data_IF_606983139860
#
_entry.id   IF_606983139860
#
_cell.length_a   1.000
_cell.length_b   1.000
_cell.length_c   1.000
_cell.angle_alpha   90.00
_cell.angle_beta   90.00
_cell.angle_gamma   90.00
#
_symmetry.space_group_name_H-M   'P 1'
#
loop_
_entity.id
_entity.type
_entity.pdbx_description
1 polymer ?
#
# COMPACT_ATOMS: atom_id res chain seq x y z
N UNK A 1 -24.48 20.57 69.25
CA UNK A 1 -24.10 22.06 69.00
C UNK A 1 -22.85 21.48 68.72
N UNK A 2 -23.10 21.42 67.26
CA UNK A 2 -20.69 22.06 66.61
C UNK A 2 -21.19 22.10 65.06
N UNK A 3 -20.90 22.95 64.03
CA UNK A 3 -20.93 23.41 63.31
C UNK A 3 -20.19 22.78 62.12
N UNK A 4 -20.50 22.01 61.13
CA UNK A 4 -19.50 21.56 60.35
C UNK A 4 -19.03 23.17 59.22
N UNK A 5 -17.80 23.11 58.81
CA UNK A 5 -17.53 24.57 57.82
C UNK A 5 -18.03 23.38 56.52
N UNK A 6 -18.31 24.74 55.28
CA UNK A 6 -18.64 24.32 53.85
C UNK A 6 -17.08 24.29 53.23
N UNK A 7 -16.99 23.06 52.48
CA UNK A 7 -15.84 23.16 51.55
C UNK A 7 -16.68 23.76 49.96
N UNK A 8 -15.67 25.07 49.32
CA UNK A 8 -15.78 25.53 48.12
C UNK A 8 -15.37 24.54 47.52
N UNK A 9 -16.54 24.66 46.16
CA UNK A 9 -16.79 24.17 44.89
C UNK A 9 -15.43 24.60 44.22
N UNK A 10 -14.40 24.31 43.70
CA UNK A 10 -13.47 24.96 42.67
C UNK A 10 -13.85 24.83 41.23
N UNK A 11 -14.64 25.83 40.71
CA UNK A 11 -15.20 25.93 39.40
C UNK A 11 -13.74 25.81 38.43
N UNK A 12 -13.75 24.63 37.63
CA UNK A 12 -12.76 24.44 36.50
C UNK A 12 -13.69 25.00 35.33
N UNK A 13 -12.50 26.57 34.90
CA UNK A 13 -13.70 27.01 33.88
C UNK A 13 -12.89 26.20 32.66
N UNK A 14 -13.60 25.94 31.55
CA UNK A 14 -13.62 25.60 30.49
C UNK A 14 -12.88 26.85 29.17
N UNK A 15 -11.85 26.50 28.54
CA UNK A 15 -11.35 27.53 27.86
C UNK A 15 -12.67 27.06 26.60
N UNK A 16 -12.95 27.68 26.24
CA UNK A 16 -13.53 27.81 25.16
C UNK A 16 -12.47 28.79 23.63
N UNK A 17 -12.10 27.99 23.07
CA UNK A 17 -11.09 28.56 21.99
C UNK A 17 -12.04 28.63 20.16
N UNK A 18 -12.33 30.46 20.89
CA UNK A 18 -13.42 30.65 19.22
C UNK A 18 -12.62 31.31 18.49
N UNK A 19 -12.42 30.36 17.06
CA UNK A 19 -11.64 30.57 15.83
C UNK A 19 -13.08 31.26 14.87
N UNK A 20 -12.01 33.03 15.36
CA UNK A 20 -12.99 33.76 14.30
C UNK A 20 -12.36 33.95 13.22
N UNK A 21 -13.27 33.19 12.34
CA UNK A 21 -13.32 33.41 10.69
C UNK A 21 -13.44 34.98 9.81
N UNK A 22 -12.31 35.31 9.50
CA UNK A 22 -12.03 37.15 9.35
C UNK A 22 -12.69 36.71 7.64
N UNK A 23 -13.39 37.01 7.06
CA UNK A 23 -13.70 37.47 6.02
C UNK A 23 -13.23 38.78 5.65
N UNK A 24 -12.24 38.16 5.00
CA UNK A 24 -11.95 39.51 3.54
C UNK A 24 -12.25 39.63 2.46
N UNK A 25 -13.01 40.18 1.89
CA UNK A 25 -13.14 40.62 0.78
C UNK A 25 -11.93 41.41 -0.06
N UNK A 26 -11.58 41.23 -1.01
CA UNK A 26 -10.79 41.70 -1.79
C UNK A 26 -10.93 41.30 -3.65
N UNK A 27 -11.93 41.88 -3.88
CA UNK A 27 -12.15 41.93 -5.52
C UNK A 27 -10.86 42.90 -6.05
N UNK A 28 -10.36 42.02 -7.15
CA UNK A 28 -9.45 42.78 -8.00
C UNK A 28 -9.68 42.10 -9.95
N UNK A 29 -9.66 43.10 -10.42
CA UNK A 29 -10.14 43.01 -12.04
C UNK A 29 -9.34 41.71 -12.37
N UNK A 30 -9.52 41.10 -13.89
CA UNK A 30 -8.98 40.18 -14.56
C UNK A 30 -8.31 41.21 -15.65
N UNK A 31 -7.39 41.32 -16.26
CA UNK A 31 -7.09 41.19 -18.04
C UNK A 31 -6.90 40.17 -19.02
N UNK A 32 -7.62 39.92 -19.91
CA UNK A 32 -7.27 39.59 -21.26
C UNK A 32 -7.13 37.96 -21.57
N UNK A 33 -8.11 37.94 -22.38
CA UNK A 33 -8.77 36.69 -23.49
C UNK A 33 -7.05 36.95 -24.51
N UNK A 34 -6.39 35.97 -24.46
CA UNK A 34 -5.95 35.70 -25.91
C UNK A 34 -6.55 34.32 -26.51
N UNK A 35 -7.29 33.85 -26.77
CA UNK A 35 -7.86 32.47 -28.09
C UNK A 35 -6.54 32.21 -28.54
N UNK A 36 -6.59 30.93 -28.36
CA UNK A 36 -5.39 30.23 -29.37
C UNK A 36 -6.64 29.83 -30.68
N UNK A 37 -6.21 29.72 -32.01
CA UNK A 37 -7.17 29.21 -32.89
C UNK A 37 -7.33 27.41 -33.14
N UNK A 38 -8.57 26.46 -33.22
CA UNK A 38 -9.22 25.84 -33.46
C UNK A 38 -8.54 25.20 -34.99
N UNK A 39 -7.98 23.83 -35.31
CA UNK A 39 -7.34 23.50 -36.13
C UNK A 39 -8.01 22.66 -36.62
N UNK A 40 -9.38 22.49 -37.25
CA UNK A 40 -10.36 21.79 -37.95
C UNK A 40 -9.65 20.11 -38.68
N UNK A 41 -9.91 19.35 -38.32
CA UNK A 41 -9.52 18.07 -39.08
C UNK A 41 -9.95 18.39 -40.94
N UNK A 42 -9.22 18.22 -41.62
CA UNK A 42 -9.60 18.23 -43.02
C UNK A 42 -9.36 16.42 -43.85
N UNK A 43 -10.15 15.65 -43.24
CA UNK A 43 -10.37 14.77 -44.39
C UNK A 43 -9.93 14.70 -45.94
N UNK A 44 -9.55 14.29 -46.76
CA UNK A 44 -9.05 13.65 -48.08
C UNK A 44 -9.19 12.59 -48.26
N UNK A 45 -9.66 11.99 -49.45
CA UNK A 45 -9.40 11.07 -50.25
C UNK A 45 -8.64 11.53 -51.09
N UNK A 46 -8.05 10.22 -52.07
CA UNK A 46 -7.50 9.96 -53.37
C UNK A 46 -6.54 8.99 -53.49
N UNK A 47 -7.30 8.60 -54.95
CA UNK A 47 -7.02 7.09 -55.66
C UNK A 47 -5.87 7.05 -55.86
N UNK A 48 -5.57 5.84 -56.00
CA UNK A 48 -4.19 4.97 -56.70
C UNK A 48 -4.00 5.63 -58.24
N UNK A 49 -2.63 5.19 -58.42
CA UNK A 49 -2.36 4.63 -59.77
C UNK A 49 -0.92 3.85 -59.88
N UNK A 50 -0.81 2.67 -60.30
CA UNK A 50 0.38 2.10 -60.40
C UNK A 50 1.65 2.78 -61.23
N UNK A 51 3.24 2.37 -60.88
CA UNK A 51 3.60 1.94 -62.35
C UNK A 51 4.44 1.43 -61.88
N UNK A 52 4.96 0.39 -62.31
CA UNK A 52 6.20 -0.68 -61.88
C UNK A 52 7.31 -0.22 -62.99
N UNK A 53 8.37 -0.16 -62.28
CA UNK A 53 9.52 -0.33 -62.52
C UNK A 53 10.71 -1.11 -61.76
N UNK A 54 11.24 -1.75 -63.08
CA UNK A 54 12.06 -2.98 -63.37
C UNK A 54 13.44 -2.71 -61.90
N UNK A 55 14.21 -3.61 -61.21
CA UNK A 55 15.38 -3.58 -60.89
C UNK A 55 16.41 -3.27 -61.39
N UNK A 56 17.20 -2.33 -61.23
CA UNK A 56 18.83 -1.96 -62.08
C UNK A 56 19.73 -3.02 -61.19
N UNK A 57 20.75 -3.35 -61.91
CA UNK A 57 21.76 -4.43 -61.75
C UNK A 57 22.59 -3.43 -60.59
N UNK A 58 23.19 -4.68 -59.95
CA UNK A 58 24.14 -4.25 -58.59
C UNK A 58 25.35 -4.19 -59.66
N UNK A 59 26.55 -3.60 -59.10
CA UNK A 59 27.72 -3.34 -59.65
C UNK A 59 28.33 -4.66 -58.98
N UNK A 60 29.57 -4.87 -59.84
CA UNK A 60 29.94 -6.32 -59.46
C UNK A 60 30.90 -5.93 -58.08
N UNK A 61 31.25 -6.77 -57.18
CA UNK A 61 32.90 -6.05 -56.29
C UNK A 61 33.98 -6.27 -56.69
N UNK A 62 34.61 -5.16 -56.37
CA UNK A 62 36.61 -5.13 -56.89
C UNK A 62 36.97 -6.21 -56.34
N UNK A 63 38.21 -6.54 -56.89
CA UNK A 63 38.95 -7.51 -56.23
C UNK A 63 39.75 -7.55 -55.14
N UNK A 64 39.42 -8.57 -54.17
CA UNK A 64 40.08 -8.49 -52.80
C UNK A 64 41.66 -8.27 -52.87
N UNK A 65 42.36 -7.33 -51.97
CA UNK A 65 43.53 -6.87 -52.05
C UNK A 65 43.66 -7.75 -51.02
N UNK A 66 44.55 -8.56 -51.03
CA UNK A 66 45.46 -9.37 -49.87
C UNK A 66 46.35 -8.34 -49.27
N UNK A 67 46.01 -7.84 -48.09
CA UNK A 67 46.53 -7.78 -47.22
C UNK A 67 47.17 -8.46 -46.09
N UNK A 68 47.88 -8.57 -45.93
CA UNK A 68 48.84 -10.22 -44.77
C UNK A 68 48.46 -9.48 -43.61
N UNK A 69 47.75 -10.81 -42.76
CA UNK A 69 47.42 -11.31 -41.74
C UNK A 69 48.34 -10.32 -40.66
N UNK A 70 47.94 -9.58 -39.48
CA UNK A 70 48.62 -9.19 -38.58
C UNK A 70 48.87 -10.30 -37.46
N UNK A 71 50.31 -10.39 -36.99
CA UNK A 71 50.61 -11.41 -35.99
C UNK A 71 49.48 -11.65 -35.38
N UNK A 72 49.23 -12.89 -35.24
CA UNK A 72 48.49 -13.47 -33.81
C UNK A 72 48.76 -12.82 -32.00
N UNK A 73 48.10 -11.90 -32.09
CA UNK A 73 48.03 -11.58 -30.69
C UNK A 73 48.01 -13.05 -29.32
N UNK A 74 48.57 -13.42 -28.93
CA UNK A 74 48.28 -14.12 -27.84
C UNK A 74 47.59 -13.98 -27.01
N UNK A 75 45.99 -15.11 -27.11
CA UNK A 75 44.89 -15.26 -26.26
C UNK A 75 45.61 -14.84 -24.88
N UNK A 76 44.63 -14.23 -24.60
CA UNK A 76 44.99 -13.46 -22.74
C UNK A 76 45.37 -15.07 -22.27
N UNK A 77 46.26 -15.05 -21.25
CA UNK A 77 46.54 -15.90 -20.09
C UNK A 77 44.83 -16.12 -18.96
N UNK A 78 44.24 -17.36 -19.45
CA UNK A 78 43.44 -17.52 -18.51
C UNK A 78 43.66 -17.59 -17.11
N UNK A 79 43.03 -16.67 -16.17
CA UNK A 79 43.07 -16.51 -15.11
C UNK A 79 42.88 -17.83 -14.21
N UNK A 80 44.08 -17.53 -13.09
CA UNK A 80 43.48 -19.02 -12.32
C UNK A 80 42.66 -18.73 -11.76
N UNK A 81 41.86 -17.60 -11.53
CA UNK A 81 41.28 -17.77 -10.61
C UNK A 81 39.17 -18.26 -10.90
N UNK A 82 39.04 -18.10 -12.41
CA UNK A 82 38.10 -18.67 -13.54
C UNK A 82 38.23 -20.12 -13.43
N UNK A 83 39.65 -20.67 -13.44
CA UNK A 83 39.42 -22.12 -13.35
C UNK A 83 39.21 -22.91 -11.70
N UNK A 84 39.06 -22.68 -10.86
CA UNK A 84 38.84 -22.64 -9.67
C UNK A 84 37.11 -22.97 -9.28
N UNK A 85 36.65 -21.53 -9.80
CA UNK A 85 35.08 -21.41 -9.75
C UNK A 85 34.32 -22.83 -10.38
N UNK A 86 34.94 -23.03 -11.60
CA UNK A 86 34.23 -24.05 -12.38
C UNK A 86 34.55 -25.67 -11.90
N UNK A 87 35.38 -25.99 -10.81
CA UNK A 87 35.44 -26.92 -10.16
C UNK A 87 34.46 -27.39 -9.27
N UNK A 88 34.24 -26.10 -8.35
CA UNK A 88 33.21 -26.38 -7.29
C UNK A 88 32.10 -26.25 -7.85
N UNK A 89 31.47 -26.93 -6.96
CA UNK A 89 29.53 -26.86 -6.54
C UNK A 89 29.11 -25.91 -6.16
N UNK A 90 27.87 -25.16 -6.60
CA UNK A 90 27.24 -24.53 -5.81
C UNK A 90 27.25 -24.72 -4.45
N UNK A 91 26.58 -24.15 -3.23
CA UNK A 91 26.19 -23.97 -2.00
C UNK A 91 25.24 -23.17 -1.48
N UNK A 92 24.56 -23.37 -0.49
CA UNK A 92 23.70 -22.34 0.42
C UNK A 92 25.20 -21.68 1.53
N UNK A 93 25.16 -20.59 1.23
CA UNK A 93 26.35 -19.65 2.36
C UNK A 93 25.61 -18.84 3.26
N UNK A 94 24.19 -18.84 2.83
CA UNK A 94 23.07 -18.64 3.96
C UNK A 94 21.51 -18.50 3.47
N UNK A 95 20.55 -18.76 4.63
CA UNK A 95 19.38 -18.71 4.23
C UNK A 95 18.56 -18.04 5.57
N UNK A 96 17.36 -17.60 5.00
CA UNK A 96 16.67 -16.93 5.99
C UNK A 96 15.09 -16.82 5.94
N UNK A 97 14.32 -17.08 6.65
CA UNK A 97 14.34 -16.95 8.04
C UNK A 97 14.88 -18.51 8.60
N UNK A 98 15.20 -18.85 9.40
CA UNK A 98 15.88 -19.71 10.13
C UNK A 98 15.47 -20.09 11.63
N UNK A 99 15.01 -19.26 12.03
CA UNK A 99 14.05 -19.28 13.47
C UNK A 99 12.73 -19.63 13.60
N UNK A 100 12.01 -19.64 14.70
CA UNK A 100 10.37 -19.52 14.91
C UNK A 100 9.83 -17.93 15.41
N UNK A 101 8.85 -17.74 15.01
CA UNK A 101 8.21 -17.01 15.28
C UNK A 101 8.40 -15.29 14.65
N UNK A 102 8.91 -15.96 13.41
CA UNK A 102 8.83 -14.73 12.25
C UNK A 102 7.20 -14.02 11.87
N UNK A 103 7.21 -13.07 11.75
CA UNK A 103 6.01 -12.11 10.90
C UNK A 103 5.65 -13.11 9.72
N UNK A 104 4.48 -13.30 9.79
CA UNK A 104 3.51 -14.09 8.09
C UNK A 104 3.88 -12.95 7.16
N UNK A 105 4.91 -11.89 7.09
CA UNK A 105 5.38 -11.19 5.65
C UNK A 105 6.63 -11.37 5.23
N UNK A 106 7.59 -12.47 6.54
CA UNK A 106 8.43 -11.96 5.83
C UNK A 106 9.11 -12.81 4.79
N UNK A 107 10.17 -12.06 4.10
CA UNK A 107 11.04 -12.89 3.06
C UNK A 107 11.66 -14.13 3.00
N UNK A 108 11.93 -14.97 2.32
CA UNK A 108 12.99 -15.86 2.58
C UNK A 108 13.77 -15.80 1.40
N UNK A 109 15.22 -15.31 2.21
CA UNK A 109 16.40 -15.25 1.48
C UNK A 109 17.09 -16.37 1.40
N UNK A 110 18.01 -16.05 0.17
CA UNK A 110 18.85 -17.37 -0.27
C UNK A 110 20.15 -17.08 -0.58
N UNK A 111 21.63 -17.02 0.17
CA UNK A 111 22.44 -16.61 -0.82
C UNK A 111 23.61 -18.13 -0.93
N UNK A 112 24.05 -18.06 -1.95
CA UNK A 112 24.23 -19.01 -2.73
C UNK A 112 26.26 -18.63 -3.49
N UNK A 113 27.01 -19.44 -3.15
CA UNK A 113 28.13 -18.82 -3.29
C UNK A 113 28.79 -18.89 -4.52
N UNK A 114 28.27 -18.69 -5.20
CA UNK A 114 28.31 -18.75 -6.76
C UNK A 114 27.05 -18.32 -7.76
N UNK A 115 27.17 -17.33 -8.72
CA UNK A 115 26.29 -17.00 -9.44
C UNK A 115 25.45 -18.31 -10.29
N UNK A 116 24.20 -17.92 -10.11
CA UNK A 116 22.78 -19.33 -10.12
C UNK A 116 21.69 -18.90 -11.29
N UNK A 117 22.26 -20.27 -12.45
CA UNK A 117 21.31 -19.85 -13.44
C UNK A 117 19.77 -19.67 -12.62
N UNK A 118 19.05 -18.46 -12.58
CA UNK A 118 17.99 -18.00 -11.89
C UNK A 118 16.77 -19.12 -11.93
N UNK A 119 16.65 -19.21 -13.35
CA UNK A 119 15.21 -20.05 -14.20
C UNK A 119 14.83 -21.36 -13.78
N UNK A 120 16.52 -21.86 -13.46
CA UNK A 120 16.91 -23.38 -12.85
C UNK A 120 16.40 -23.37 -11.29
N UNK A 121 16.79 -22.21 -10.03
CA UNK A 121 16.40 -22.25 -9.29
C UNK A 121 14.62 -21.89 -8.38
N UNK A 122 14.40 -21.05 -9.65
CA UNK A 122 13.18 -20.39 -9.09
C UNK A 122 12.23 -21.92 -9.68
N UNK A 123 12.27 -22.46 -10.61
CA UNK A 123 10.98 -23.72 -11.09
C UNK A 123 11.70 -25.05 -9.97
N UNK A 124 12.78 -24.89 -9.15
CA UNK A 124 13.16 -25.60 -8.12
C UNK A 124 12.53 -25.59 -6.54
N UNK A 125 11.87 -24.26 -6.89
CA UNK A 125 11.88 -23.35 -5.21
C UNK A 125 10.79 -24.26 -4.84
N UNK A 126 10.74 -24.71 -3.77
CA UNK A 126 9.73 -25.23 -2.62
C UNK A 126 9.10 -24.55 -1.57
N UNK A 127 7.76 -24.31 -1.28
CA UNK A 127 7.80 -24.16 0.37
C UNK A 127 6.50 -25.05 0.58
N UNK A 128 6.32 -25.61 1.82
CA UNK A 128 5.38 -26.44 2.30
C UNK A 128 5.06 -26.03 4.05
N UNK A 129 3.96 -25.45 4.39
CA UNK A 129 2.97 -25.50 3.31
C UNK A 129 2.98 -24.67 1.84
N UNK A 130 2.39 -24.62 1.04
CA UNK A 130 2.48 -23.67 -0.34
C UNK A 130 2.08 -22.63 -0.25
N UNK A 131 2.76 -21.38 -0.56
CA UNK A 131 2.50 -19.98 -0.59
C UNK A 131 2.76 -19.62 -1.64
N UNK A 132 1.78 -18.68 -2.24
CA UNK A 132 2.01 -17.80 -3.59
C UNK A 132 3.09 -16.60 -2.96
N UNK A 133 4.09 -16.42 -4.19
CA UNK A 133 4.71 -15.41 -3.85
C UNK A 133 5.18 -14.68 -5.23
N UNK A 134 6.21 -13.50 -4.85
CA UNK A 134 7.02 -13.19 -6.21
C UNK A 134 8.51 -13.52 -6.21
N UNK A 135 9.44 -13.75 -6.84
CA UNK A 135 10.94 -14.10 -6.67
C UNK A 135 11.49 -12.73 -7.27
N UNK A 136 12.62 -12.32 -6.35
CA UNK A 136 13.51 -11.18 -6.78
C UNK A 136 14.81 -11.65 -6.63
N UNK A 137 15.62 -11.58 -7.74
CA UNK A 137 17.27 -11.45 -7.51
C UNK A 137 18.25 -9.76 -7.52
N UNK A 138 18.00 -9.49 -6.24
CA UNK A 138 19.46 -8.08 -6.12
C UNK A 138 20.30 -8.24 -6.99
N UNK A 139 21.03 -9.60 -6.73
CA UNK A 139 22.35 -9.55 -7.57
C UNK A 139 22.29 -11.61 -8.05
N UNK A 140 23.54 -11.98 -8.73
CA UNK A 140 23.76 -13.17 -9.20
C UNK A 140 23.41 -14.47 -7.99
N UNK A 141 23.79 -13.81 -7.19
CA UNK A 141 24.22 -15.32 -6.16
C UNK A 141 22.64 -15.41 -4.85
N UNK A 142 22.07 -14.13 -5.14
CA UNK A 142 20.83 -13.92 -3.49
C UNK A 142 19.32 -13.93 -4.62
N UNK A 143 18.75 -15.11 -3.93
CA UNK A 143 17.44 -14.86 -4.48
C UNK A 143 16.51 -14.70 -2.86
N UNK A 144 16.03 -13.64 -3.39
CA UNK A 144 14.62 -12.85 -2.78
C UNK A 144 13.41 -13.58 -2.74
N UNK A 145 12.51 -14.56 -2.13
CA UNK A 145 10.99 -14.96 -2.45
C UNK A 145 10.37 -14.23 -1.16
N UNK A 146 9.25 -13.14 -1.77
CA UNK A 146 8.25 -12.50 -1.45
C UNK A 146 7.14 -13.31 -1.13
N UNK A 147 6.75 -13.98 -0.14
CA UNK A 147 5.59 -14.32 0.26
C UNK A 147 4.18 -13.40 -0.01
N UNK A 148 3.32 -13.47 -0.56
CA UNK A 148 2.11 -12.72 -0.38
C UNK A 148 1.15 -12.72 1.37
N UNK A 149 1.42 -13.74 1.72
CA UNK A 149 0.96 -13.94 3.72
C UNK A 149 1.58 -15.48 3.20
N UNK A 150 2.26 -15.85 4.79
CA UNK A 150 2.21 -16.74 5.48
C UNK A 150 1.07 -16.91 6.14
N UNK A 151 0.75 -18.32 6.70
CA UNK A 151 -0.03 -18.53 7.42
C UNK A 151 0.51 -18.36 9.11
N UNK A 152 -0.43 -18.26 10.38
CA UNK A 152 0.14 -17.53 11.56
C UNK A 152 0.16 -19.41 12.28
N UNK A 153 1.16 -19.44 13.01
CA UNK A 153 1.16 -20.58 13.95
C UNK A 153 1.93 -22.28 13.25
N UNK A 154 2.47 -21.19 12.26
CA UNK A 154 2.73 -22.65 11.06
C UNK A 154 3.81 -22.98 10.78
N UNK A 155 4.84 -23.98 11.06
CA UNK A 155 5.56 -24.45 10.84
C UNK A 155 5.55 -24.45 9.14
N UNK A 156 6.93 -23.73 8.29
CA UNK A 156 7.28 -24.22 7.10
C UNK A 156 8.48 -24.66 6.74
N UNK A 157 8.42 -25.69 5.83
CA UNK A 157 9.47 -26.53 5.06
C UNK A 157 10.26 -25.39 3.54
N UNK A 158 11.17 -24.85 3.67
CA UNK A 158 11.78 -24.59 2.05
C UNK A 158 12.44 -25.77 1.71
N UNK A 159 12.84 -26.04 0.46
CA UNK A 159 13.33 -26.86 -0.22
C UNK A 159 13.52 -26.13 -1.37
N UNK A 160 15.11 -25.64 -2.08
CA UNK A 160 15.71 -25.55 -3.21
C UNK A 160 16.21 -26.26 -3.31
N UNK A 161 16.58 -26.78 -4.93
CA UNK A 161 17.79 -26.91 -6.15
C UNK A 161 17.85 -26.25 -7.10
N UNK A 162 18.66 -26.40 -8.24
CA UNK A 162 18.65 -25.54 -9.28
C UNK A 162 20.23 -25.82 -9.68
N UNK A 163 20.84 -25.12 -10.57
CA UNK A 163 22.02 -25.20 -10.66
C UNK A 163 22.62 -24.27 -10.98
N UNK A 164 23.99 -23.67 -10.72
CA UNK A 164 24.72 -22.69 -11.18
C UNK A 164 24.72 -22.10 -12.39
N UNK A 165 25.45 -20.74 -12.72
CA UNK A 165 25.31 -20.55 -14.34
C UNK A 165 26.48 -21.17 -15.12
N UNK A 166 27.46 -21.55 -14.85
CA UNK A 166 27.92 -22.61 -15.58
C UNK A 166 27.50 -24.49 -15.28
N UNK A 167 26.27 -24.33 -14.87
CA UNK A 167 25.39 -25.56 -15.53
C UNK A 167 25.41 -26.38 -14.38
N UNK A 168 26.79 -26.54 -12.96
CA UNK A 168 26.58 -27.17 -11.56
C UNK A 168 25.50 -27.62 -10.77
N UNK A 169 25.20 -28.44 -10.44
CA UNK A 169 23.86 -28.80 -9.58
C UNK A 169 24.85 -28.29 -8.12
N UNK A 170 23.33 -27.90 -7.09
CA UNK A 170 23.65 -27.14 -6.36
C UNK A 170 24.16 -28.59 -5.30
N UNK A 171 24.74 -28.38 -4.60
CA UNK A 171 25.51 -29.39 -3.67
C UNK A 171 24.89 -28.99 -2.06
N UNK A 172 25.07 -30.10 -0.92
CA UNK A 172 24.76 -29.74 0.30
C UNK A 172 23.74 -29.61 0.69
N UNK A 173 23.73 -29.26 2.29
CA UNK A 173 22.47 -29.11 2.67
C UNK A 173 21.40 -28.06 1.68
N UNK A 174 19.78 -28.19 1.14
CA UNK A 174 18.83 -27.60 0.44
C UNK A 174 17.83 -27.20 1.07
N UNK A 175 17.42 -27.55 2.56
CA UNK A 175 16.11 -27.40 3.07
C UNK A 175 16.45 -27.37 4.75
N UNK A 176 15.34 -26.51 4.62
CA UNK A 176 14.87 -25.75 6.01
C UNK A 176 13.40 -25.50 6.43
N UNK A 177 13.81 -25.39 7.59
CA UNK A 177 12.26 -25.00 8.56
C UNK A 177 12.50 -23.36 8.97
N UNK A 178 11.19 -22.73 9.29
CA UNK A 178 10.85 -21.58 10.29
C UNK A 178 9.63 -21.91 10.58
N UNK A 179 9.09 -20.97 11.13
CA UNK A 179 7.56 -21.15 11.98
C UNK A 179 7.67 -19.21 11.99
N UNK A 180 6.47 -19.50 11.73
CA UNK A 180 5.46 -17.73 11.99
C UNK A 180 5.10 -17.48 13.31
N UNK A 181 4.76 -16.15 13.69
CA UNK A 181 4.31 -15.95 14.59
C UNK A 181 3.00 -16.42 15.24
N UNK A 182 2.33 -16.99 16.78
CA UNK A 182 1.44 -16.97 16.57
C UNK A 182 0.04 -16.17 15.90
N UNK A 183 -1.09 -17.15 15.95
CA UNK A 183 -2.35 -16.10 15.61
C UNK A 183 -2.30 -14.98 16.65
N UNK A 184 -2.98 -14.47 16.36
CA UNK A 184 -3.52 -13.49 16.77
C UNK A 184 -4.67 -13.85 17.87
N UNK A 185 -4.88 -13.34 19.08
CA UNK A 185 -6.08 -13.92 20.30
C UNK A 185 -7.35 -14.02 19.31
N UNK A 186 -7.75 -15.28 19.44
CA UNK A 186 -9.42 -15.73 19.35
C UNK A 186 -9.87 -14.02 19.13
N UNK A 187 -10.88 -14.29 17.87
CA UNK A 187 -11.62 -13.05 18.01
C UNK A 187 -12.72 -13.09 19.48
N UNK A 188 -13.19 -11.96 20.06
CA UNK A 188 -14.19 -11.52 20.93
C UNK A 188 -15.16 -11.80 20.08
N UNK A 189 -16.28 -12.32 20.97
CA UNK A 189 -17.58 -12.56 20.77
C UNK A 189 -18.30 -11.50 20.11
N UNK A 190 -19.51 -11.75 18.97
CA UNK A 190 -19.53 -10.27 18.59
C UNK A 190 -20.59 -9.49 19.82
N UNK A 191 -20.13 -8.71 19.92
CA UNK A 191 -20.28 -7.58 21.05
C UNK A 191 -22.04 -6.38 21.16
N UNK A 192 -22.09 -5.89 21.82
CA UNK A 192 -22.93 -5.08 21.77
C UNK A 192 -23.65 -4.12 20.43
N UNK A 193 -24.52 -3.41 20.86
CA UNK A 193 -24.73 -2.13 19.90
C UNK A 193 -24.26 -1.47 19.74
N UNK A 194 -22.75 -0.91 20.30
CA UNK A 194 -21.86 0.19 20.01
C UNK A 194 -20.84 -0.43 20.89
N UNK A 195 -19.27 -0.46 19.84
CA UNK A 195 -18.31 -0.22 20.95
C UNK A 195 -17.07 0.84 20.71
N UNK A 196 -16.40 0.75 21.05
CA UNK A 196 -15.43 1.17 21.21
C UNK A 196 -13.77 1.19 20.82
N UNK A 197 -13.73 2.16 19.61
CA UNK A 197 -13.01 1.10 18.38
C UNK A 197 -11.66 2.52 18.60
N UNK A 198 -10.42 3.05 18.37
CA UNK A 198 -9.65 4.19 17.63
C UNK A 198 -9.64 3.52 15.80
N UNK A 199 -10.22 4.52 15.06
CA UNK A 199 -10.16 4.51 13.74
C UNK A 199 -9.02 5.56 13.65
N UNK A 200 -8.14 5.25 12.84
CA UNK A 200 -6.88 6.21 12.99
C UNK A 200 -6.60 6.86 11.29
N UNK A 201 -6.94 8.28 11.14
CA UNK A 201 -6.56 8.83 9.66
C UNK A 201 -4.72 9.02 9.36
N UNK A 202 -4.70 8.24 8.42
CA UNK A 202 -3.09 9.25 7.89
C UNK A 202 -3.84 9.37 6.19
N UNK A 203 -2.65 10.28 5.81
CA UNK A 203 -2.68 10.65 4.37
C UNK A 203 -1.58 10.27 3.70
N UNK A 204 -0.39 11.01 4.03
CA UNK A 204 0.64 10.90 3.28
C UNK A 204 2.13 10.08 5.00
N UNK A 205 3.02 9.25 4.16
CA UNK A 205 3.95 8.56 5.02
C UNK A 205 4.72 8.79 4.41
N UNK A 206 5.76 9.86 4.48
CA UNK A 206 6.71 10.76 3.64
C UNK A 206 7.26 11.85 4.95
N UNK A 207 8.16 12.18 4.30
CA UNK A 207 9.27 13.50 4.83
C UNK A 207 8.54 14.76 3.98
N UNK A 208 7.73 15.67 4.62
CA UNK A 208 7.47 17.10 3.61
C UNK A 208 8.78 18.02 3.79
N UNK A 209 9.64 18.38 2.71
CA UNK A 209 10.41 19.30 2.72
C UNK A 209 10.41 20.28 2.13
N UNK A 210 8.83 21.18 1.86
CA UNK A 210 8.56 22.15 1.77
C UNK A 210 7.90 23.18 2.55
N UNK A 211 9.08 24.16 3.13
CA UNK A 211 8.23 24.84 4.50
C UNK A 211 7.16 25.50 4.42
N UNK A 212 6.59 25.74 3.10
CA UNK A 212 5.41 26.73 2.52
C UNK A 212 4.27 25.84 2.36
N UNK A 213 4.45 24.07 2.50
CA UNK A 213 3.08 23.67 2.07
C UNK A 213 2.90 23.40 3.39
N UNK A 214 2.12 23.78 4.55
CA UNK A 214 1.84 23.60 5.60
C UNK A 214 0.59 22.37 5.69
N UNK A 215 -0.12 22.42 4.59
CA UNK A 215 -1.60 21.71 4.49
C UNK A 215 -0.36 20.30 4.28
N UNK A 216 0.49 19.94 3.32
CA UNK A 216 1.00 18.37 3.34
C UNK A 216 1.65 18.24 4.65
N UNK A 217 2.81 19.32 5.13
CA UNK A 217 3.25 19.07 6.23
C UNK A 217 2.33 18.36 7.69
N UNK A 218 0.89 19.29 7.60
CA UNK A 218 -0.10 18.78 8.86
C UNK A 218 -0.92 17.09 8.34
N UNK A 219 -0.02 16.66 7.05
CA UNK A 219 -0.50 15.61 6.23
C UNK A 219 -0.09 14.66 6.43
N UNK A 220 1.38 14.88 6.55
CA UNK A 220 2.71 13.88 6.30
C UNK A 220 2.54 13.43 7.89
N UNK A 221 2.89 12.06 8.26
CA UNK A 221 3.75 11.09 9.10
C UNK A 221 5.17 11.13 8.78
N UNK A 222 6.43 11.13 9.08
CA UNK A 222 7.58 10.76 8.48
C UNK A 222 7.36 9.00 8.51
N UNK A 223 8.08 8.62 7.84
CA UNK A 223 8.27 7.24 8.14
C UNK A 223 8.97 6.57 9.31
N UNK A 224 10.20 7.72 9.83
CA UNK A 224 10.46 6.85 11.10
C UNK A 224 9.68 6.97 11.88
N UNK A 225 8.52 8.31 12.19
CA UNK A 225 7.55 8.40 13.05
C UNK A 225 6.17 7.41 12.90
N UNK A 226 6.09 6.84 11.92
CA UNK A 226 5.16 6.01 11.31
C UNK A 226 5.53 4.47 12.13
N UNK A 227 6.76 3.85 12.06
CA UNK A 227 7.22 2.99 12.04
C UNK A 227 7.46 2.58 13.58
N UNK A 228 7.99 3.85 14.41
CA UNK A 228 7.28 4.14 15.89
C UNK A 228 6.01 3.83 16.37
N UNK A 229 4.95 4.31 15.30
CA UNK A 229 4.10 4.62 16.01
C UNK A 229 3.88 2.79 15.96
N UNK A 230 3.40 2.33 15.00
CA UNK A 230 3.35 0.96 14.54
C UNK A 230 4.28 -0.13 15.31
N UNK A 231 5.41 0.51 15.97
CA UNK A 231 6.05 -0.61 16.94
C UNK A 231 5.67 -0.55 18.33
N UNK A 232 4.79 1.23 18.81
CA UNK A 232 3.91 1.09 19.87
C UNK A 232 2.65 0.07 19.62
N UNK A 233 2.00 0.46 18.91
CA UNK A 233 0.92 -0.43 18.49
C UNK A 233 0.92 -2.22 19.18
N UNK A 234 1.85 -2.52 17.94
CA UNK A 234 2.75 -4.09 18.13
C UNK A 234 2.46 -4.32 20.19
N UNK A 235 3.62 -3.60 20.45
CA UNK A 235 4.29 -3.74 21.88
C UNK A 235 3.12 -3.26 22.48
N UNK A 236 2.24 -2.59 22.87
CA UNK A 236 1.33 -2.75 23.94
C UNK A 236 -0.15 -3.26 23.71
N UNK A 237 0.06 -4.95 22.79
CA UNK A 237 -1.15 -5.53 22.51
C UNK A 237 -2.19 -4.76 21.40
N UNK A 238 -2.07 -3.61 21.00
CA UNK A 238 -3.04 -3.39 19.38
C UNK A 238 -3.15 -4.51 18.30
N UNK A 239 -4.22 -4.82 18.11
CA UNK A 239 -4.52 -6.37 16.89
C UNK A 239 -5.69 -4.72 15.82
N UNK A 240 -4.71 -4.23 14.85
CA UNK A 240 -4.76 -3.73 13.33
C UNK A 240 -5.81 -4.66 12.99
N UNK A 241 -7.15 -4.09 12.58
CA UNK A 241 -8.29 -4.32 11.89
C UNK A 241 -9.13 -3.59 10.95
N UNK A 242 -9.71 -4.01 9.88
CA UNK A 242 -10.37 -3.21 8.92
C UNK A 242 -11.30 -2.83 9.52
N UNK A 243 -12.25 -1.81 8.60
CA UNK A 243 -13.36 -0.98 8.73
C UNK A 243 -14.42 -2.49 8.31
N UNK A 244 -14.85 -3.15 7.42
CA UNK A 244 -15.40 -4.55 7.01
C UNK A 244 -15.20 -5.51 8.42
N UNK A 245 -14.09 -5.59 9.42
CA UNK A 245 -14.02 -6.40 10.48
C UNK A 245 -14.87 -5.46 11.66
N UNK A 246 -14.79 -4.31 11.46
CA UNK A 246 -16.01 -3.73 12.45
C UNK A 246 -17.25 -3.70 12.08
N UNK A 247 -18.01 -3.30 11.11
CA UNK A 247 -18.71 -3.77 10.40
C UNK A 247 -19.72 -5.55 10.76
N UNK A 248 -18.70 -6.61 10.47
CA UNK A 248 -18.75 -7.81 10.47
C UNK A 248 -19.66 -7.95 12.37
N UNK A 249 -18.22 -7.28 12.82
CA UNK A 249 -18.76 -7.18 14.78
C UNK A 249 -19.81 -6.83 14.88
N UNK A 250 -19.96 -5.80 14.66
CA UNK A 250 -21.65 -4.76 14.72
C UNK A 250 -22.52 -5.12 14.26
N UNK A 251 -22.32 -6.04 13.06
CA UNK A 251 -23.47 -6.69 12.64
C UNK A 251 -23.56 -8.63 13.05
N UNK A 252 -23.02 -8.50 14.06
CA UNK A 252 -22.91 -9.67 14.65
C UNK A 252 -22.58 -11.17 13.78
N UNK A 253 -21.66 -11.12 12.97
CA UNK A 253 -21.47 -11.96 11.79
C UNK A 253 -19.76 -12.37 12.11
N UNK A 254 -19.17 -11.52 13.12
CA UNK A 254 -17.58 -11.90 13.20
C UNK A 254 -17.36 -11.63 15.02
N UNK A 255 -16.35 -12.14 15.30
CA UNK A 255 -15.68 -11.80 16.72
C UNK A 255 -14.60 -10.40 16.30
N UNK A 256 -14.07 -9.62 17.66
CA UNK A 256 -13.09 -9.02 17.59
C UNK A 256 -11.84 -9.10 17.96
N UNK A 257 -10.50 -8.93 18.11
CA UNK A 257 -9.48 -9.49 18.92
C UNK A 257 -9.40 -8.57 20.05
N UNK A 258 -8.57 -8.47 20.85
CA UNK A 258 -8.43 -7.59 21.90
C UNK A 258 -7.73 -6.30 21.50
N UNK A 259 -8.26 -5.17 22.57
CA UNK A 259 -7.47 -3.70 21.88
C UNK A 259 -7.72 -3.58 20.09
N UNK A 260 -8.68 -4.18 19.79
CA UNK A 260 -8.99 -3.54 18.03
C UNK A 260 -8.37 -2.06 17.97
N UNK A 261 -7.67 -1.77 16.92
CA UNK A 261 -7.70 -0.46 15.90
C UNK A 261 -7.43 -0.74 14.75
N UNK A 262 -7.97 0.67 14.09
CA UNK A 262 -8.35 0.63 12.67
C UNK A 262 -7.28 1.78 11.86
N UNK A 263 -6.56 1.24 11.27
CA UNK A 263 -5.69 2.27 10.29
C UNK A 263 -6.09 2.37 9.07
N UNK A 264 -6.22 3.74 8.72
CA UNK A 264 -7.21 4.23 7.41
C UNK A 264 -6.18 5.29 6.74
N UNK A 265 -6.06 5.13 5.22
CA UNK A 265 -5.11 5.82 4.74
C UNK A 265 -6.32 6.58 3.76
N UNK A 266 -6.19 7.69 3.47
CA UNK A 266 -7.02 8.56 2.87
C UNK A 266 -6.53 8.84 0.86
N UNK A 267 -6.73 8.98 -0.15
CA UNK A 267 -6.22 9.38 -1.13
C UNK A 267 -5.80 8.60 -1.79
N UNK A 268 -5.36 7.43 -1.56
CA UNK A 268 -4.38 6.37 -2.33
C UNK A 268 -3.24 7.05 -2.69
N UNK A 269 -2.37 7.82 -2.21
CA UNK A 269 -1.08 8.15 -2.73
C UNK A 269 0.02 6.88 -3.04
N UNK A 270 0.87 7.08 -3.55
CA UNK A 270 1.88 5.99 -3.81
C UNK A 270 2.98 5.90 -2.49
N UNK A 271 2.88 6.71 -1.84
CA UNK A 271 3.82 6.28 -0.85
C UNK A 271 2.89 5.48 0.37
N UNK A 272 1.66 5.46 0.48
CA UNK A 272 0.98 4.18 1.13
C UNK A 272 1.50 2.98 0.87
N UNK A 273 1.86 2.95 -0.36
CA UNK A 273 2.59 1.49 -1.41
C UNK A 273 4.26 1.48 -0.81
N UNK A 274 4.73 2.23 -1.07
CA UNK A 274 6.23 2.37 -1.16
C UNK A 274 6.82 2.47 0.48
N UNK A 275 6.22 2.67 1.29
CA UNK A 275 6.42 3.37 2.69
C UNK A 275 5.88 2.94 3.65
N UNK A 276 4.53 2.83 3.63
CA UNK A 276 3.69 2.67 4.54
C UNK A 276 3.49 0.98 4.51
N UNK A 277 3.50 0.50 3.29
CA UNK A 277 2.66 -1.06 3.25
C UNK A 277 3.81 -1.85 3.40
N UNK A 278 4.87 -1.84 3.31
CA UNK A 278 6.38 -2.33 4.26
C UNK A 278 6.71 -2.57 5.63
N UNK A 279 6.22 -1.21 6.33
CA UNK A 279 6.31 -1.60 7.76
C UNK A 279 4.47 -2.06 8.43
N UNK A 280 3.67 -2.12 7.05
CA UNK A 280 2.39 -2.67 8.06
C UNK A 280 2.80 -3.86 7.75
N UNK A 281 3.46 -4.37 7.04
CA UNK A 281 3.78 -6.10 6.27
C UNK A 281 4.71 -6.61 7.43
N UNK A 282 5.51 -5.80 7.81
CA UNK A 282 6.58 -6.00 9.10
C UNK A 282 5.87 -6.73 10.67
N UNK A 283 4.68 -5.74 11.10
CA UNK A 283 4.10 -6.67 12.03
C UNK A 283 3.02 -6.99 11.16
N UNK A 284 2.94 -7.60 10.26
CA UNK A 284 1.36 -8.26 10.03
C UNK A 284 0.01 -7.92 10.03
N UNK A 285 0.24 -6.25 10.17
CA UNK A 285 -0.76 -5.62 10.69
C UNK A 285 -2.03 -5.13 8.77
N UNK A 286 -3.33 -5.32 9.45
CA UNK A 286 -4.25 -4.95 8.41
C UNK A 286 -4.62 -3.39 8.32
N UNK A 287 -4.73 -2.87 7.25
CA UNK A 287 -5.08 -1.36 7.21
C UNK A 287 -6.41 -1.44 6.20
N UNK A 288 -6.97 -0.16 6.08
CA UNK A 288 -7.95 0.01 5.03
C UNK A 288 -7.60 1.19 4.19
N UNK A 289 -6.98 1.19 3.19
CA UNK A 289 -6.86 2.39 2.05
C UNK A 289 -7.82 3.04 1.09
N UNK A 290 -8.32 4.15 1.27
CA UNK A 290 -9.49 4.92 0.27
C UNK A 290 -8.83 5.08 -0.94
N UNK A 291 -9.63 4.83 -1.70
CA UNK A 291 -8.76 5.19 -3.25
C UNK A 291 -9.64 6.26 -4.04
N UNK A 292 -9.27 7.24 -4.43
CA UNK A 292 -9.43 8.66 -5.43
C UNK A 292 -9.32 7.49 -6.60
N UNK A 293 -10.47 6.89 -6.99
CA UNK A 293 -10.51 5.74 -8.27
C UNK A 293 -10.10 6.79 -9.65
N UNK A 294 -10.49 7.79 -10.04
CA UNK A 294 -9.66 8.57 -10.85
C UNK A 294 -8.29 8.95 -10.91
N UNK A 295 -7.58 8.98 -9.68
CA UNK A 295 -6.21 9.37 -9.51
C UNK A 295 -5.47 8.07 -9.64
N UNK A 296 -5.79 6.74 -9.81
CA UNK A 296 -5.20 5.69 -10.06
C UNK A 296 -4.17 5.79 -11.15
N UNK A 297 -3.10 5.94 -10.85
CA UNK A 297 -2.06 5.78 -11.69
C UNK A 297 -1.22 7.19 -12.60
N UNK A 298 -1.93 8.28 -11.82
CA UNK A 298 -1.48 9.55 -12.02
C UNK A 298 0.05 9.75 -10.66
N UNK A 299 0.68 10.39 -11.45
CA UNK A 299 1.73 10.98 -10.57
C UNK A 299 2.09 11.27 -8.94
N UNK A 300 2.44 10.51 -8.15
CA UNK A 300 2.33 10.85 -6.83
C UNK A 300 0.71 9.83 -6.17
N UNK A 301 0.68 8.74 -6.90
CA UNK A 301 -0.75 8.02 -6.48
C UNK A 301 -0.55 6.83 -6.71
N UNK A 302 -0.66 5.86 -6.18
CA UNK A 302 -0.76 4.06 -6.61
C UNK A 302 -1.18 4.09 -7.85
N UNK A 303 -0.55 3.13 -8.68
CA UNK A 303 -1.14 2.09 -9.92
C UNK A 303 -1.95 1.24 -9.59
N UNK A 304 -2.78 0.65 -10.48
CA UNK A 304 -3.65 -0.41 -10.79
C UNK A 304 -2.95 -2.06 -10.02
N UNK A 305 -1.89 -2.06 -10.21
CA UNK A 305 -0.92 -3.19 -9.94
C UNK A 305 -1.10 -2.99 -8.30
N UNK A 306 -0.04 -1.66 -7.67
CA UNK A 306 0.35 -1.58 -6.23
C UNK A 306 -1.04 -1.72 -5.79
N UNK A 307 -2.42 -1.26 -5.85
CA UNK A 307 -3.55 -1.63 -5.62
C UNK A 307 -3.95 -2.76 -5.14
N UNK A 308 -4.07 -3.76 -6.54
CA UNK A 308 -4.20 -5.47 -6.10
C UNK A 308 -3.19 -5.92 -5.15
N UNK A 309 -1.97 -5.76 -4.91
CA UNK A 309 -0.85 -5.86 -4.81
C UNK A 309 -1.03 -5.46 -2.66
N UNK A 310 -1.40 -4.50 -2.68
CA UNK A 310 -1.93 -4.15 -1.26
C UNK A 310 -3.12 -4.59 -0.90
N UNK A 311 -4.29 -5.00 -1.36
CA UNK A 311 -5.64 -5.86 -1.65
C UNK A 311 -5.02 -7.33 -0.96
N UNK A 312 -4.44 -7.91 -2.09
CA UNK A 312 -4.00 -9.03 -1.87
C UNK A 312 -2.66 -9.22 -1.22
N UNK A 313 -2.29 -8.41 -0.07
CA UNK A 313 -1.45 -8.44 1.33
C UNK A 313 -2.27 -8.36 2.91
N UNK A 314 -3.68 -8.20 2.10
CA UNK A 314 -4.27 -8.40 3.47
C UNK A 314 -4.84 -6.96 3.64
N UNK A 315 -4.33 -5.65 2.46
CA UNK A 315 -5.40 -4.27 2.99
C UNK A 315 -6.40 -4.66 2.72
N UNK A 316 -7.45 -3.79 2.81
CA UNK A 316 -9.09 -3.86 2.92
C UNK A 316 -8.77 -2.25 1.88
N UNK A 317 -9.39 -2.18 0.16
CA UNK A 317 -9.60 -1.66 -0.16
C UNK A 317 -10.37 -0.83 -0.15
N UNK A 318 -10.67 0.90 0.29
CA UNK A 318 -12.00 1.41 0.20
C UNK A 318 -12.34 2.49 -1.24
N UNK A 319 -13.47 2.75 -1.23
CA UNK A 319 -13.29 4.00 -2.38
C UNK A 319 -13.07 5.27 -1.32
N UNK A 320 -12.98 6.60 -2.17
CA UNK A 320 -12.71 7.96 -1.56
C UNK A 320 -13.15 8.86 -2.83
N UNK A 321 -14.10 8.22 -3.59
CA UNK A 321 -14.76 8.75 -4.59
C UNK A 321 -14.13 8.68 -6.11
N UNK A 322 -14.75 9.69 -7.16
CA UNK A 322 -13.61 9.47 -8.31
C UNK A 322 -12.47 10.50 -8.35
N UNK A 323 -13.12 11.84 -8.28
CA UNK A 323 -12.28 12.77 -8.38
C UNK A 323 -11.74 13.55 -7.07
N UNK A 324 -12.29 12.94 -5.98
CA UNK A 324 -11.99 13.80 -4.43
C UNK A 324 -13.06 15.33 -4.33
N UNK A 325 -13.98 14.72 -5.31
CA UNK A 325 -15.13 15.84 -5.16
C UNK A 325 -15.81 16.32 -3.94
N UNK A 326 -15.83 17.67 -3.58
CA UNK A 326 -16.87 17.81 -2.37
C UNK A 326 -18.49 17.70 -2.61
N UNK A 327 -18.48 15.78 -1.96
CA UNK A 327 -19.98 15.78 -1.81
C UNK A 327 -21.45 16.48 -1.54
N UNK A 328 -21.34 17.02 -0.24
CA UNK A 328 -21.70 18.44 0.10
C UNK A 328 -22.20 19.47 -0.38
N UNK A 329 -21.47 19.33 -1.20
CA UNK A 329 -21.70 20.99 -2.47
C UNK A 329 -22.27 20.00 -3.81
N UNK A 330 -22.49 19.32 -4.36
CA UNK A 330 -22.16 18.48 -5.55
C UNK A 330 -24.06 17.91 -5.28
N UNK A 331 -24.25 18.06 -7.15
CA UNK A 331 -26.03 17.67 -6.89
C UNK A 331 -25.95 16.05 -7.01
N UNK A 332 -27.23 15.83 -6.94
CA UNK A 332 -27.30 14.71 -6.14
C UNK A 332 -27.08 13.23 -7.43
N UNK A 333 -27.68 14.25 -8.15
CA UNK A 333 -26.91 13.07 -9.92
C UNK A 333 -25.45 13.07 -9.89
N UNK A 334 -24.40 13.91 -9.50
CA UNK A 334 -23.33 13.43 -9.31
C UNK A 334 -22.82 12.87 -8.15
N UNK A 335 -23.16 13.21 -7.23
CA UNK A 335 -23.11 11.88 -5.87
C UNK A 335 -23.24 10.76 -6.50
N UNK A 336 -23.81 10.25 -6.81
CA UNK A 336 -24.18 8.95 -7.37
C UNK A 336 -23.01 8.65 -8.59
N UNK A 337 -22.90 9.39 -9.30
CA UNK A 337 -21.63 8.93 -10.19
C UNK A 337 -20.33 8.82 -9.40
N UNK A 338 -19.82 9.84 -8.83
CA UNK A 338 -18.95 10.37 -7.59
C UNK A 338 -19.06 8.35 -6.44
N UNK A 339 -20.02 8.18 -5.91
CA UNK A 339 -20.13 6.84 -5.62
C UNK A 339 -20.00 6.02 -5.85
N UNK A 340 -21.00 5.87 -6.92
CA UNK A 340 -21.27 4.30 -8.01
C UNK A 340 -20.41 4.04 -8.63
N UNK A 341 -19.86 5.11 -9.87
CA UNK A 341 -18.77 4.68 -10.49
C UNK A 341 -17.16 4.71 -9.96
N UNK A 342 -16.87 4.90 -8.56
CA UNK A 342 -15.51 4.79 -7.85
C UNK A 342 -15.60 3.43 -7.57
N UNK A 343 -16.82 2.80 -7.01
CA UNK A 343 -17.32 1.54 -6.67
C UNK A 343 -17.06 0.56 -7.78
N UNK A 344 -17.74 1.05 -8.94
CA UNK A 344 -17.99 -0.22 -9.49
C UNK A 344 -16.01 -0.43 -10.74
N UNK A 345 -15.61 0.94 -10.75
CA UNK A 345 -14.12 0.83 -11.09
C UNK A 345 -13.21 -0.16 -10.26
N UNK A 346 -13.55 0.09 -9.13
CA UNK A 346 -12.46 -0.45 -8.09
C UNK A 346 -12.89 -2.05 -7.73
N UNK A 347 -13.99 -2.33 -7.76
CA UNK A 347 -14.79 -3.69 -8.23
C UNK A 347 -13.61 -4.67 -9.60
N UNK A 348 -14.16 -4.10 -10.24
CA UNK A 348 -13.63 -4.10 -11.19
C UNK A 348 -11.92 -4.61 -11.62
N UNK A 349 -11.26 -3.58 -10.82
CA UNK A 349 -10.29 -3.95 -10.43
C UNK A 349 -9.32 -4.52 -9.66
N UNK A 350 -10.39 -5.35 -8.68
CA UNK A 350 -10.02 -6.36 -7.46
C UNK A 350 -10.60 -7.92 -7.93
N UNK A 351 -11.90 -7.67 -8.14
CA UNK A 351 -12.79 -8.56 -8.60
C UNK A 351 -13.25 -9.44 -7.36
N UNK A 352 -13.72 -8.11 -7.06
CA UNK A 352 -14.44 -8.61 -5.49
C UNK A 352 -15.34 -7.50 -5.13
N UNK A 353 -16.69 -7.39 -4.36
CA UNK A 353 -16.92 -5.89 -3.67
C UNK A 353 -15.91 -5.13 -3.23
N UNK A 354 -16.48 -3.94 -2.95
CA UNK A 354 -15.66 -2.92 -2.04
C UNK A 354 -16.75 -2.31 -1.45
N UNK A 355 -16.62 -2.26 0.04
CA UNK A 355 -17.46 -2.24 0.84
C UNK A 355 -17.53 -1.21 1.76
N UNK A 356 -16.51 -0.19 1.81
CA UNK A 356 -15.82 0.79 2.42
C UNK A 356 -16.30 1.95 2.24
N UNK A 357 -16.02 3.29 2.08
CA UNK A 357 -16.28 4.46 1.91
C UNK A 357 -15.62 5.52 2.65
N UNK A 358 -15.34 6.67 2.28
CA UNK A 358 -14.95 7.96 2.99
C UNK A 358 -15.20 9.26 2.44
N UNK A 359 -15.66 9.63 2.91
CA UNK A 359 -15.85 11.10 2.59
C UNK A 359 -14.95 12.09 2.34
N UNK A 360 -14.71 12.24 1.01
CA UNK A 360 -13.70 13.53 0.62
C UNK A 360 -13.45 14.80 1.41
N UNK A 361 -12.59 15.05 2.07
CA UNK A 361 -12.72 16.30 3.24
C UNK A 361 -13.95 16.05 4.56
N UNK A 362 -14.23 14.55 4.86
CA UNK A 362 -15.40 14.61 5.93
C UNK A 362 -16.33 15.29 5.38
N UNK A 363 -16.88 15.91 3.99
CA UNK A 363 -17.65 16.53 3.53
C UNK A 363 -19.51 15.69 3.10
N UNK A 364 -19.82 15.52 3.83
CA UNK A 364 -21.78 15.02 3.40
C UNK A 364 -22.42 15.82 4.08
N UNK A 365 -23.87 15.35 3.31
CA UNK A 365 -25.52 15.15 3.90
C UNK A 365 -25.80 14.29 4.35
N UNK A 366 -26.71 13.89 5.10
CA UNK A 366 -27.81 12.62 4.82
C UNK A 366 -27.96 12.34 3.54
N UNK A 367 -28.56 13.48 2.61
CA UNK A 367 -28.52 13.09 0.88
C UNK A 367 -27.50 12.08 0.44
N UNK A 368 -26.36 12.33 1.00
CA UNK A 368 -25.16 11.96 0.38
C UNK A 368 -24.71 10.27 0.79
N UNK A 369 -25.01 10.65 2.65
CA UNK A 369 -25.19 9.39 3.35
C UNK A 369 -25.88 8.14 2.54
N UNK A 370 -27.25 8.56 2.37
CA UNK A 370 -28.00 7.47 1.65
C UNK A 370 -27.59 7.16 0.20
N UNK A 371 -27.00 8.19 -0.49
CA UNK A 371 -26.27 7.86 -1.54
C UNK A 371 -25.59 6.88 -1.24
N UNK A 372 -24.62 6.77 -0.53
CA UNK A 372 -23.04 5.55 -0.23
C UNK A 372 -24.05 4.53 0.12
N UNK A 373 -24.56 4.14 0.87
CA UNK A 373 -25.48 3.45 1.34
C UNK A 373 -26.54 2.52 0.33
N UNK A 374 -26.98 3.54 -0.71
CA UNK A 374 -27.93 3.29 -1.61
C UNK A 374 -26.93 2.63 -2.50
N UNK A 375 -25.69 2.36 -2.90
CA UNK A 375 -24.82 1.92 -3.57
C UNK A 375 -23.95 0.41 -2.75
N UNK A 376 -24.37 0.25 -1.65
CA UNK A 376 -24.26 -0.68 -1.24
C UNK A 376 -22.90 -0.88 -0.61
N UNK A 377 -22.56 0.46 0.02
CA UNK A 377 -21.25 0.10 0.94
C UNK A 377 -21.70 -0.15 2.20
N UNK A 378 -21.20 -0.95 3.25
CA UNK A 378 -21.23 -1.39 4.39
C UNK A 378 -21.28 -0.11 5.03
N UNK A 379 -20.33 0.33 5.41
CA UNK A 379 -20.17 1.87 6.35
C UNK A 379 -19.46 3.07 5.48
N UNK A 380 -19.15 3.93 5.99
CA UNK A 380 -18.75 5.20 6.02
C UNK A 380 -17.69 5.94 7.06
N UNK A 381 -16.38 6.30 6.68
CA UNK A 381 -15.49 7.42 7.56
C UNK A 381 -15.74 8.92 6.88
N UNK A 382 -15.88 9.54 8.48
CA UNK A 382 -15.81 11.14 8.15
C UNK A 382 -14.46 11.22 9.24
N UNK A 383 -13.97 13.14 8.81
CA UNK A 383 -13.16 13.56 9.44
C UNK A 383 -13.45 14.17 10.95
N UNK A 384 -14.87 13.32 11.18
CA UNK A 384 -15.65 13.98 12.76
C UNK A 384 -14.70 13.42 13.31
N UNK A 385 -14.38 14.11 14.85
CA UNK A 385 -12.99 13.17 15.76
C UNK A 385 -14.69 12.20 16.94
N UNK A 386 -14.03 10.95 16.97
CA UNK A 386 -14.39 9.81 17.98
C UNK A 386 -13.99 9.04 17.69
N UNK A 387 -14.66 8.14 18.19
CA UNK A 387 -14.00 6.40 18.67
C UNK A 387 -14.96 5.63 19.41
N UNK A 388 -16.31 6.29 19.35
CA UNK A 388 -17.47 5.09 19.68
C UNK A 388 -18.44 5.47 17.78
N UNK A 389 -19.15 3.49 17.87
CA UNK A 389 -19.15 3.54 16.96
C UNK A 389 -20.42 2.10 16.90
N UNK A 390 -21.38 2.16 15.87
CA UNK A 390 -22.66 1.65 16.00
C UNK A 390 -22.88 0.87 14.80
N UNK A 391 -23.88 0.21 14.53
CA UNK A 391 -24.51 -0.11 12.95
C UNK A 391 -25.45 1.30 12.89
N UNK A 392 -25.41 1.78 13.49
CA UNK A 392 -26.80 3.36 13.16
C UNK A 392 -26.25 4.61 12.94
N UNK A 393 -24.68 4.33 13.22
CA UNK A 393 -23.90 5.48 12.71
C UNK A 393 -22.66 4.83 11.44
N UNK A 394 -23.04 3.37 11.47
CA UNK A 394 -22.03 2.85 10.30
C UNK A 394 -21.95 4.20 8.80
N UNK A 395 -22.66 4.94 8.29
CA UNK A 395 -22.67 5.69 7.33
C UNK A 395 -21.45 7.21 7.65
N UNK A 396 -21.42 7.12 9.12
CA UNK A 396 -20.55 8.48 9.55
C UNK A 396 -19.05 8.06 10.74
N UNK A 397 -19.12 7.07 10.28
CA UNK A 397 -17.94 6.44 10.94
C UNK A 397 -16.89 7.91 12.00
N UNK A 398 -16.38 7.99 12.83
CA UNK A 398 -15.48 9.41 13.41
C UNK A 398 -14.13 8.75 13.28
N UNK A 399 -12.87 9.57 13.47
CA UNK A 399 -11.96 9.13 13.31
C UNK A 399 -11.05 10.01 14.10
N UNK A 400 -9.70 9.46 14.69
CA UNK A 400 -8.83 10.39 14.98
C UNK A 400 -7.47 10.91 14.35
N UNK A 401 -7.49 11.82 13.76
CA UNK A 401 -6.51 12.53 12.94
C UNK A 401 -4.78 12.23 13.57
N UNK A 402 -3.82 11.43 12.39
CA UNK A 402 -2.44 11.09 12.70
C UNK A 402 -1.77 12.53 12.00
N UNK A 403 -0.82 13.38 12.23
CA UNK A 403 -0.63 14.03 11.33
C UNK A 403 0.91 14.81 11.48
N UNK A 404 1.27 15.24 10.76
CA UNK A 404 2.50 16.04 10.80
C UNK A 404 3.02 16.88 12.32
N UNK A 405 4.41 16.50 12.99
CA UNK A 405 4.45 17.22 13.95
C UNK A 405 3.97 15.89 15.24
N UNK A 406 2.82 15.16 15.52
CA UNK A 406 2.83 15.06 16.38
C UNK A 406 3.68 13.63 17.00
N UNK A 407 3.96 13.47 18.32
CA UNK A 407 4.99 13.04 18.83
C UNK A 407 4.38 11.67 19.28
N UNK A 408 5.17 10.97 19.24
CA UNK A 408 4.67 9.76 19.88
C UNK A 408 3.98 9.35 20.85
N UNK A 409 4.15 10.33 21.78
CA UNK A 409 4.09 10.45 23.52
C UNK A 409 1.92 10.76 23.27
N UNK A 410 1.78 11.80 22.36
CA UNK A 410 0.36 12.02 22.22
C UNK A 410 -0.35 11.19 21.32
N UNK A 411 0.31 10.68 20.15
CA UNK A 411 -0.30 9.42 19.46
C UNK A 411 -0.67 8.31 20.50
N UNK A 412 0.50 7.67 21.51
CA UNK A 412 0.18 6.98 22.25
C UNK A 412 -1.34 7.43 23.01
N UNK A 413 -1.30 8.51 23.37
CA UNK A 413 -2.35 8.96 24.43
C UNK A 413 -3.74 8.80 23.76
N UNK A 414 -3.86 9.30 22.68
CA UNK A 414 -4.96 9.56 21.67
C UNK A 414 -5.28 7.97 21.54
N UNK A 415 -4.79 6.91 21.49
CA UNK A 415 -5.28 5.62 20.99
C UNK A 415 -6.00 5.26 22.41
N UNK A 416 -4.99 5.21 23.42
CA UNK A 416 -4.76 4.69 24.52
C UNK A 416 -6.01 5.10 25.71
N UNK A 417 -6.33 6.48 25.16
CA UNK A 417 -8.25 7.51 25.61
C UNK A 417 -9.20 7.03 24.81
N UNK A 418 -9.12 6.29 23.31
CA UNK A 418 -9.72 5.45 22.65
C UNK A 418 -10.13 4.33 22.56
N UNK A 419 -8.98 3.42 23.56
CA UNK A 419 -9.43 2.29 23.48
C UNK A 419 -10.01 1.41 24.48
#
# INVERSE_FOLDING_TARGET
MTRRPAGRLRRIGAFAITIAVMAGGAALAAPGHRLMPNVQARALAGDASDALSAPTPRPAPPPSDQTPSPPAIPAPADDPSSFSAARVAPHLVAVEPTTSGIPVNSPIVMDFSQPMDQASVEASFVIQPRVDGRFSWPDQNTLRFEPFRLAYSTIYRVEVRGRSALGKPLAGSRSWTFSTVAAPPEPVAPGPQSIKVPILTYHYVRVNTDPRDQMGFALSVTPADFAAQMNWLAHNGYHPITTEDLYAYLNRTRGLPSKPVILTFDDGYADFYTTALPILRSHSFKATSYIVSGFVGRGGYMTADQIREADRSGIEIGSHSVDHANLARSSIGNVRAQVGDSKRYLEELLGHPVTAFCYPSGKYTSAVANEVAAAGYHDATTTAYGFWHSLGDRYTWTRLRVGGGQGLGDFAQAVAGAS
#
